data_IF_966436709849
#
_entry.id   IF_966436709849
#
_cell.length_a   1.000
_cell.length_b   1.000
_cell.length_c   1.000
_cell.angle_alpha   90.00
_cell.angle_beta   90.00
_cell.angle_gamma   90.00
#
_symmetry.space_group_name_H-M   'P 1'
#
loop_
_entity.id
_entity.type
_entity.pdbx_description
1 polymer ?
#
# COMPACT_ATOMS: atom_id res chain seq x y z
N UNK A 1 -12.37 4.05 8.46
CA UNK A 1 -12.38 4.15 7.01
C UNK A 1 -12.02 3.17 6.02
N UNK A 2 -12.57 3.44 4.42
CA UNK A 2 -12.99 2.71 3.57
C UNK A 2 -12.80 2.97 2.08
N UNK A 3 -12.70 2.28 1.29
CA UNK A 3 -12.06 2.95 -0.53
C UNK A 3 -13.22 4.01 -1.11
N UNK A 4 -13.82 4.31 -0.48
CA UNK A 4 -14.65 5.38 -0.98
C UNK A 4 -14.50 6.82 0.09
N UNK A 5 -14.44 6.29 2.01
CA UNK A 5 -14.35 7.07 2.71
C UNK A 5 -12.76 7.20 3.21
N UNK A 6 -12.16 8.05 2.68
CA UNK A 6 -10.93 7.72 2.68
C UNK A 6 -10.21 8.68 4.04
N UNK A 7 -11.13 8.86 5.27
CA UNK A 7 -10.52 9.15 6.36
C UNK A 7 -9.36 9.64 6.57
N UNK A 8 -8.73 8.34 6.96
CA UNK A 8 -6.93 7.94 7.21
C UNK A 8 -5.75 9.09 6.40
N UNK A 9 -6.47 9.12 5.07
CA UNK A 9 -5.59 10.03 3.88
C UNK A 9 -5.83 11.17 3.72
N UNK A 10 -7.23 11.59 4.29
CA UNK A 10 -7.35 13.08 4.53
C UNK A 10 -7.06 13.93 5.69
N UNK A 11 -7.31 12.74 6.58
CA UNK A 11 -6.66 13.39 8.04
C UNK A 11 -5.29 13.13 8.75
N UNK A 12 -4.58 11.90 8.25
CA UNK A 12 -3.40 12.03 8.21
C UNK A 12 -2.24 12.02 7.57
N UNK A 13 -2.84 11.98 6.67
CA UNK A 13 -1.64 12.75 5.42
C UNK A 13 -1.84 14.01 4.81
N UNK A 14 -3.19 14.35 4.29
CA UNK A 14 -3.13 15.57 3.46
C UNK A 14 -3.43 16.66 3.94
N UNK A 15 -4.13 16.97 5.22
CA UNK A 15 -4.82 17.71 6.69
C UNK A 15 -3.41 18.18 7.21
N UNK A 16 -2.58 17.10 7.64
CA UNK A 16 -1.33 17.38 8.52
C UNK A 16 0.15 17.73 7.71
N UNK A 17 0.07 17.34 6.18
CA UNK A 17 1.19 18.07 5.52
C UNK A 17 0.87 19.43 5.55
N UNK A 18 -0.49 19.55 5.05
CA UNK A 18 -0.95 21.11 4.68
C UNK A 18 -0.92 21.87 6.08
N UNK A 19 -1.09 21.11 7.45
CA UNK A 19 -0.68 22.22 8.89
C UNK A 19 0.64 22.03 8.94
N UNK A 20 1.20 21.45 8.42
CA UNK A 20 2.96 21.10 8.63
C UNK A 20 3.24 22.66 7.85
N UNK A 21 2.94 22.38 6.97
CA UNK A 21 3.34 23.46 5.73
C UNK A 21 2.88 25.11 6.36
N UNK A 22 1.82 25.11 6.59
CA UNK A 22 1.09 26.69 6.97
C UNK A 22 1.41 26.79 7.88
N UNK A 23 1.12 26.23 8.42
CA UNK A 23 1.13 26.15 10.82
C UNK A 23 2.09 26.57 11.37
N UNK A 24 3.45 25.42 10.89
CA UNK A 24 4.23 25.48 11.63
C UNK A 24 5.30 26.32 10.91
N UNK A 25 5.76 25.87 9.39
CA UNK A 25 6.71 26.67 8.39
C UNK A 25 6.43 28.16 8.44
N UNK A 26 4.87 28.03 8.31
CA UNK A 26 4.83 29.70 7.82
C UNK A 26 4.60 29.65 6.31
N UNK A 27 4.60 28.65 5.62
CA UNK A 27 4.55 29.17 3.85
C UNK A 27 2.77 29.07 3.49
N UNK A 28 2.08 30.56 2.91
CA UNK A 28 1.05 30.44 2.21
C UNK A 28 0.51 29.82 1.28
N UNK A 29 2.04 29.32 0.60
CA UNK A 29 1.48 28.80 -0.54
C UNK A 29 3.18 28.34 -0.97
N UNK A 30 3.03 26.93 -1.75
CA UNK A 30 4.41 26.08 -1.91
C UNK A 30 4.10 25.07 -3.31
N UNK A 31 5.37 24.99 -3.14
CA UNK A 31 5.47 24.21 -4.75
C UNK A 31 5.74 23.01 -4.09
N UNK A 32 4.49 21.22 -3.96
CA UNK A 32 4.71 20.04 -3.75
C UNK A 32 5.06 19.13 -5.03
N UNK A 33 6.41 18.91 -4.87
CA UNK A 33 7.52 18.12 -5.57
C UNK A 33 7.31 16.86 -5.34
N UNK A 34 6.21 15.75 -6.30
CA UNK A 34 5.81 14.36 -6.30
C UNK A 34 6.85 13.75 -7.17
N UNK A 35 7.22 12.86 -6.57
CA UNK A 35 8.02 11.44 -7.78
C UNK A 35 6.44 10.72 -8.42
N UNK A 36 5.81 11.33 -9.37
CA UNK A 36 4.64 10.33 -10.17
C UNK A 36 5.78 10.21 -11.66
N UNK A 37 6.03 9.10 -12.05
CA UNK A 37 6.68 8.43 -12.97
C UNK A 37 6.05 8.89 -14.07
N UNK A 38 6.62 8.64 -15.61
CA UNK A 38 5.82 9.27 -17.15
C UNK A 38 5.08 7.89 -17.08
N UNK A 39 5.05 6.91 -16.49
CA UNK A 39 4.80 5.58 -16.75
C UNK A 39 3.02 5.37 -15.89
N UNK A 40 3.22 6.69 -15.65
CA UNK A 40 1.88 6.34 -14.50
C UNK A 40 0.64 7.50 -15.12
N UNK A 41 1.02 7.25 -16.12
CA UNK A 41 -0.29 8.69 -17.04
C UNK A 41 -1.66 9.06 -16.27
N UNK A 42 -2.31 7.97 -15.28
CA UNK A 42 -4.04 8.21 -15.06
C UNK A 42 -3.30 8.95 -13.73
N UNK A 43 -2.46 9.11 -12.86
CA UNK A 43 -2.32 9.30 -11.57
C UNK A 43 -1.43 10.52 -11.55
N UNK A 44 -0.32 11.05 -13.49
CA UNK A 44 -0.06 12.16 -13.87
C UNK A 44 -1.44 13.51 -13.93
N UNK A 45 -2.43 12.28 -14.99
CA UNK A 45 -3.84 13.50 -15.49
C UNK A 45 -4.24 13.94 -14.26
N UNK A 46 -4.56 13.06 -13.11
CA UNK A 46 -5.04 13.43 -12.07
C UNK A 46 -5.06 14.35 -11.44
N UNK A 47 -4.02 14.73 -11.35
CA UNK A 47 -2.41 15.81 -10.45
C UNK A 47 -2.69 16.86 -10.97
N UNK A 48 -2.67 16.83 -12.65
CA UNK A 48 -2.55 18.13 -12.99
C UNK A 48 -3.96 19.10 -13.28
N UNK A 49 -4.99 17.70 -13.19
CA UNK A 49 -6.64 18.54 -13.17
C UNK A 49 -7.11 18.93 -11.92
N UNK A 50 -5.96 18.68 -11.00
CA UNK A 50 -6.27 19.15 -9.08
C UNK A 50 -5.22 20.64 -9.46
N UNK A 51 -4.10 20.90 -10.09
CA UNK A 51 -3.84 22.01 -10.06
C UNK A 51 -5.00 22.93 -10.64
N UNK A 52 -5.05 22.35 -12.09
CA UNK A 52 -6.11 23.48 -12.76
C UNK A 52 -7.47 23.94 -12.18
N UNK A 53 -7.98 22.94 -11.01
CA UNK A 53 -8.88 23.48 -10.13
C UNK A 53 -8.79 23.93 -9.26
N UNK A 54 -7.35 24.67 -9.36
CA UNK A 54 -6.74 26.07 -7.91
C UNK A 54 -7.52 25.74 -6.37
N UNK A 55 -8.01 24.55 -6.12
CA UNK A 55 -8.29 24.53 -4.89
C UNK A 55 -7.40 24.16 -3.56
N UNK A 56 -6.11 23.91 -3.83
CA UNK A 56 -5.41 23.85 -2.83
C UNK A 56 -4.34 25.21 -2.78
N UNK A 57 -3.49 24.85 -1.63
CA UNK A 57 -2.61 26.10 -1.57
C UNK A 57 -0.98 25.86 -2.09
N UNK A 58 -0.98 24.85 -2.73
CA UNK A 58 -0.05 24.12 -3.57
C UNK A 58 0.01 23.91 -4.86
N UNK A 59 0.64 24.27 -5.56
CA UNK A 59 1.21 23.70 -7.28
C UNK A 59 2.18 21.92 -7.54
N UNK A 60 1.30 21.04 -7.40
CA UNK A 60 2.15 19.76 -7.59
C UNK A 60 2.59 19.51 -8.86
N UNK A 61 4.23 19.99 -8.70
CA UNK A 61 4.84 19.69 -9.86
C UNK A 61 5.71 18.23 -9.71
N UNK A 62 5.63 17.45 -10.98
CA UNK A 62 6.16 15.95 -11.31
C UNK A 62 7.10 16.04 -11.93
N UNK A 63 8.35 16.08 -11.74
CA UNK A 63 9.65 16.10 -12.81
C UNK A 63 10.14 14.81 -12.75
N UNK A 64 9.50 13.44 -12.42
CA UNK A 64 10.16 12.23 -13.31
C UNK A 64 9.40 12.26 -14.51
N UNK A 65 7.84 12.72 -14.33
CA UNK A 65 7.15 12.85 -15.55
C UNK A 65 7.66 13.68 -16.65
N UNK A 66 8.14 14.91 -16.71
CA UNK A 66 8.73 15.34 -17.31
C UNK A 66 10.29 15.43 -17.57
N UNK A 67 11.16 14.77 -16.91
CA UNK A 67 12.12 13.57 -17.21
C UNK A 67 11.60 12.51 -18.15
N UNK A 68 10.59 12.07 -18.35
CA UNK A 68 9.95 10.99 -19.38
C UNK A 68 10.68 9.59 -18.34
N UNK A 69 11.13 9.95 -17.02
CA UNK A 69 11.52 8.38 -16.06
C UNK A 69 10.18 7.51 -15.79
N UNK A 70 10.90 5.90 -16.02
CA UNK A 70 9.69 4.49 -16.06
C UNK A 70 10.61 3.88 -14.80
N UNK A 71 9.38 3.43 -14.33
CA UNK A 71 9.75 2.40 -13.17
C UNK A 71 11.28 1.66 -13.41
N UNK A 72 11.72 1.07 -14.92
CA UNK A 72 12.53 0.71 -14.55
C UNK A 72 14.19 1.69 -14.83
N UNK A 73 13.83 3.47 -14.75
CA UNK A 73 15.23 3.85 -14.55
C UNK A 73 15.04 4.47 -13.11
N UNK A 74 13.98 4.26 -12.17
CA UNK A 74 14.27 4.43 -11.06
C UNK A 74 14.74 3.10 -9.92
N UNK A 75 14.35 1.96 -10.55
CA UNK A 75 15.00 0.69 -9.98
C UNK A 75 16.42 0.74 -10.41
N UNK A 76 16.94 0.86 -12.03
CA UNK A 76 18.30 1.06 -12.11
C UNK A 76 18.97 2.42 -11.08
N UNK A 77 18.36 3.71 -11.09
CA UNK A 77 19.06 4.40 -10.08
C UNK A 77 19.04 3.73 -8.62
N UNK A 78 18.40 3.09 -8.05
CA UNK A 78 18.71 2.63 -6.61
C UNK A 78 19.84 1.76 -6.62
N UNK A 79 19.70 0.52 -7.57
CA UNK A 79 20.90 -0.19 -7.77
C UNK A 79 22.53 0.37 -7.85
N UNK A 80 22.26 1.59 -8.08
CA UNK A 80 23.48 2.40 -8.52
C UNK A 80 24.11 3.61 -7.24
N UNK A 81 23.46 3.38 -5.98
CA UNK A 81 23.42 4.02 -4.66
C UNK A 81 24.27 2.85 -3.98
N UNK A 82 25.09 3.79 -3.67
CA UNK A 82 26.05 3.48 -2.22
C UNK A 82 25.64 2.49 -1.22
N UNK A 83 24.44 2.69 -1.12
CA UNK A 83 23.79 2.08 0.23
C UNK A 83 22.42 1.03 -0.15
N UNK A 84 21.77 0.64 0.70
CA UNK A 84 20.41 0.04 0.33
C UNK A 84 19.44 0.77 1.11
N UNK A 85 18.15 0.98 0.90
CA UNK A 85 16.85 1.29 2.20
C UNK A 85 16.25 0.33 2.24
N UNK A 86 16.93 -1.08 2.54
CA UNK A 86 16.65 -2.39 3.01
C UNK A 86 14.65 -2.08 2.77
N UNK A 87 14.24 -2.41 1.40
CA UNK A 87 12.95 -1.97 1.37
C UNK A 87 12.64 -3.34 0.43
N UNK A 88 12.08 -4.42 0.39
CA UNK A 88 11.74 -5.15 -0.42
C UNK A 88 11.19 -4.73 -1.35
N UNK A 89 11.60 -5.02 -2.91
CA UNK A 89 11.59 -4.86 -4.11
C UNK A 89 11.20 -6.01 -5.22
N UNK A 90 9.81 -5.99 -5.69
CA UNK A 90 9.60 -6.79 -6.70
C UNK A 90 9.10 -6.85 -8.02
N UNK A 91 9.71 -6.23 -8.72
CA UNK A 91 9.59 -5.84 -10.14
C UNK A 91 9.32 -4.28 -9.68
N UNK A 92 10.43 -2.85 -9.27
CA UNK A 92 9.83 -1.92 -9.01
C UNK A 92 8.78 -1.40 -8.09
N UNK A 93 8.34 -2.70 -7.13
CA UNK A 93 6.85 -2.36 -6.53
C UNK A 93 7.49 -2.57 -4.99
N UNK A 94 7.40 -2.15 -3.74
CA UNK A 94 7.80 -2.22 -2.44
C UNK A 94 6.04 -2.30 -1.68
N UNK A 95 5.99 -3.56 -1.31
CA UNK A 95 5.06 -3.84 -0.63
C UNK A 95 5.25 -3.00 0.67
N UNK A 96 6.50 -2.70 1.09
CA UNK A 96 6.31 -2.38 2.33
C UNK A 96 6.66 -0.98 2.32
N UNK A 97 6.69 -0.20 1.12
CA UNK A 97 7.03 1.22 1.19
C UNK A 97 5.64 1.98 1.21
N UNK A 98 4.58 1.99 1.81
CA UNK A 98 3.48 2.38 2.18
C UNK A 98 3.39 2.00 3.62
N UNK A 99 2.07 2.51 4.17
CA UNK A 99 1.52 1.77 5.25
C UNK A 99 1.33 0.62 4.89
N UNK A 100 1.53 -0.21 6.04
CA UNK A 100 1.48 -1.61 6.39
C UNK A 100 -0.07 -2.48 5.76
N UNK A 101 -0.70 -2.38 6.22
CA UNK A 101 -1.81 -3.68 6.15
C UNK A 101 -3.04 -2.30 5.16
N UNK A 102 -2.83 -1.54 4.62
CA UNK A 102 -3.66 -0.52 4.34
C UNK A 102 -4.62 -1.12 3.27
N UNK A 103 -5.99 -0.86 3.75
CA UNK A 103 -7.37 -1.46 2.77
C UNK A 103 -7.50 -1.35 1.21
N UNK A 104 -6.39 -0.43 0.63
CA UNK A 104 -6.25 0.06 -0.37
C UNK A 104 -5.32 -1.07 -1.71
N UNK A 105 -4.83 -1.31 -0.61
CA UNK A 105 -3.30 -3.28 -1.19
C UNK A 105 -4.53 -4.00 -1.41
N UNK A 106 -3.75 -4.77 -2.34
CA UNK A 106 -4.80 -5.68 -3.05
C UNK A 106 -4.04 -7.62 -1.72
N UNK A 107 -5.16 -8.28 -1.38
CA UNK A 107 -5.40 -9.41 -0.47
C UNK A 107 -4.20 -9.57 -0.80
N UNK A 108 -3.53 -10.16 -2.21
CA UNK A 108 -2.28 -10.71 -2.11
C UNK A 108 -1.40 -10.14 -1.35
N UNK A 109 -0.76 -8.53 -1.88
CA UNK A 109 -0.29 -8.16 -0.88
C UNK A 109 -0.54 -8.34 0.45
N UNK A 110 -1.12 -8.06 1.00
CA UNK A 110 -1.62 -7.99 2.61
C UNK A 110 -1.18 -9.14 2.96
N UNK A 111 -1.78 -10.06 2.14
CA UNK A 111 -1.39 -11.66 3.06
C UNK A 111 -0.34 -11.66 2.91
N UNK A 112 0.93 -11.44 1.70
CA UNK A 112 2.47 -11.48 1.60
C UNK A 112 2.80 -10.83 3.16
N UNK A 113 3.08 -9.71 3.19
CA UNK A 113 2.80 -9.04 4.52
C UNK A 113 2.70 -9.21 5.86
N UNK A 114 1.63 -9.85 5.94
CA UNK A 114 0.62 -10.79 7.04
C UNK A 114 1.61 -12.13 7.47
N UNK A 115 2.52 -12.85 6.09
CA UNK A 115 2.92 -13.75 6.66
C UNK A 115 4.38 -13.48 6.82
N UNK A 116 4.83 -12.33 6.25
CA UNK A 116 6.22 -12.06 7.19
C UNK A 116 6.56 -10.98 8.39
N UNK A 117 4.90 -10.69 8.74
CA UNK A 117 4.90 -9.72 10.08
C UNK A 117 3.65 -9.72 10.59
N UNK A 118 3.42 -11.24 10.99
CA UNK A 118 1.35 -10.90 11.30
C UNK A 118 1.39 -10.58 12.57
N UNK A 119 2.26 -10.09 13.52
CA UNK A 119 1.99 -8.61 14.48
C UNK A 119 1.25 -7.77 13.73
N UNK A 120 1.51 -6.93 12.84
CA UNK A 120 0.85 -6.25 11.99
C UNK A 120 -0.46 -5.79 11.90
N UNK A 121 -1.09 -7.14 11.93
CA UNK A 121 -2.44 -7.52 11.69
C UNK A 121 -3.10 -7.55 13.26
N UNK A 122 -2.57 -7.20 14.28
CA UNK A 122 -3.14 -7.07 15.31
C UNK A 122 -3.97 -5.60 15.70
N UNK A 123 -3.77 -4.80 14.58
CA UNK A 123 -4.00 -3.21 15.29
C UNK A 123 -5.58 -3.51 14.17
N UNK A 124 -5.12 -3.81 12.97
CA UNK A 124 -6.65 -3.97 11.70
C UNK A 124 -7.37 -4.71 12.65
N UNK A 125 -7.40 -5.80 12.83
CA UNK A 125 -7.99 -7.16 13.47
C UNK A 125 -8.93 -6.10 14.63
N UNK A 126 -8.26 -5.69 15.69
CA UNK A 126 -8.60 -4.41 16.91
C UNK A 126 -9.48 -3.66 16.06
N UNK A 127 -9.57 -2.87 15.12
CA UNK A 127 -10.19 -1.70 14.72
C UNK A 127 -11.90 -2.37 14.14
N UNK A 128 -10.99 -3.49 13.41
CA UNK A 128 -12.61 -4.12 12.91
C UNK A 128 -13.45 -4.85 13.90
N UNK A 129 -12.91 -5.09 15.02
CA UNK A 129 -13.59 -5.88 15.85
C UNK A 129 -14.64 -5.36 16.82
N UNK A 130 -13.45 -3.81 17.28
CA UNK A 130 -13.88 -2.49 17.72
C UNK A 130 -15.19 -1.85 17.16
N UNK A 131 -15.39 -1.54 15.90
CA UNK A 131 -15.85 -0.59 15.30
C UNK A 131 -16.72 -1.00 15.46
N UNK A 132 -17.83 -1.77 15.85
CA UNK A 132 -19.83 -2.29 16.02
C UNK A 132 -19.75 -1.24 17.35
N UNK A 133 -18.83 -1.39 18.47
CA UNK A 133 -18.99 -0.11 19.54
C UNK A 133 -19.59 1.08 19.44
N UNK A 134 -18.56 1.58 18.32
CA UNK A 134 -18.60 3.22 18.19
C UNK A 134 -20.20 3.58 17.96
N UNK A 135 -21.06 2.51 17.62
CA UNK A 135 -22.43 3.12 17.48
C UNK A 135 -23.06 3.78 15.98
N UNK A 136 -21.78 4.20 15.65
CA UNK A 136 -22.35 4.82 14.23
C UNK A 136 -22.40 4.01 13.03
N UNK A 137 -22.64 2.65 13.12
CA UNK A 137 -22.40 1.71 12.01
C UNK A 137 -24.05 1.20 11.74
N UNK A 138 -24.45 1.57 10.05
CA UNK A 138 -25.56 0.83 9.92
C UNK A 138 -26.11 -0.26 9.81
N UNK A 139 -25.14 -1.20 9.37
CA UNK A 139 -24.83 -2.45 8.82
C UNK A 139 -23.65 -3.09 9.35
N UNK A 140 -23.32 -4.27 9.37
CA UNK A 140 -22.71 -5.10 10.41
C UNK A 140 -21.14 -4.83 9.20
N UNK A 141 -21.14 -5.11 8.18
CA UNK A 141 -19.81 -5.26 7.25
C UNK A 141 -19.42 -3.73 7.11
N UNK A 142 -20.20 -2.86 7.53
CA UNK A 142 -19.29 -0.96 7.39
C UNK A 142 -17.96 -1.04 8.57
N UNK A 143 -18.25 -2.23 9.74
CA UNK A 143 -17.02 -2.78 10.61
C UNK A 143 -15.83 -2.76 9.74
N UNK A 144 -15.90 -2.98 8.31
CA UNK A 144 -14.51 -3.82 8.21
C UNK A 144 -14.06 -2.81 7.11
N UNK A 145 -12.82 -2.40 7.39
CA UNK A 145 -12.59 -1.81 6.37
C UNK A 145 -12.67 -1.50 4.55
N UNK A 146 -13.05 -2.90 4.52
CA UNK A 146 -13.01 -3.64 3.46
C UNK A 146 -14.26 -4.49 2.89
N UNK A 147 -15.47 -4.63 2.55
CA UNK A 147 -16.40 -5.19 2.57
C UNK A 147 -16.38 -6.67 1.31
N UNK A 148 -15.67 -6.44 0.26
CA UNK A 148 -15.70 -7.28 -0.67
C UNK A 148 -14.48 -8.10 -0.71
N UNK A 149 -14.09 -8.33 0.48
CA UNK A 149 -13.39 -9.50 0.80
C UNK A 149 -12.87 -9.60 2.01
N UNK A 150 -12.42 -10.50 2.84
CA UNK A 150 -12.35 -11.20 3.90
C UNK A 150 -11.64 -10.56 4.88
N UNK A 151 -12.39 -10.77 6.68
CA UNK A 151 -11.53 -9.41 6.90
C UNK A 151 -9.76 -9.72 7.67
N UNK A 152 -9.51 -9.01 8.09
CA UNK A 152 -8.37 -9.04 8.56
C UNK A 152 -7.88 -10.16 9.67
N UNK A 153 -8.88 -10.85 10.33
CA UNK A 153 -8.88 -12.02 11.03
C UNK A 153 -8.98 -12.87 10.29
N UNK A 154 -9.45 -13.03 9.02
CA UNK A 154 -9.70 -14.76 8.65
C UNK A 154 -8.73 -14.17 7.61
N UNK A 155 -8.02 -13.19 7.17
CA UNK A 155 -6.92 -13.26 6.19
C UNK A 155 -5.97 -13.74 6.64
N UNK A 156 -5.22 -13.43 8.33
CA UNK A 156 -4.45 -13.74 8.98
C UNK A 156 -4.58 -14.89 9.53
N UNK A 157 -5.81 -16.01 9.60
CA UNK A 157 -6.47 -16.92 9.48
C UNK A 157 -5.48 -18.00 8.70
N UNK A 158 -6.32 -17.68 7.70
CA UNK A 158 -5.86 -18.42 6.24
C UNK A 158 -4.27 -18.04 5.89
N UNK A 159 -3.44 -17.07 6.17
CA UNK A 159 -2.00 -17.07 6.10
C UNK A 159 -1.28 -17.87 6.89
N UNK A 160 -1.42 -18.07 8.30
CA UNK A 160 -1.04 -19.13 9.04
C UNK A 160 -1.76 -21.08 9.14
N UNK A 161 -2.95 -20.53 8.14
CA UNK A 161 -3.04 -22.22 7.61
C UNK A 161 -2.34 -22.57 6.44
N UNK A 162 -2.18 -21.74 5.53
CA UNK A 162 -1.59 -21.81 4.31
C UNK A 162 -0.52 -22.57 4.97
N UNK A 163 -0.26 -23.70 4.68
CA UNK A 163 0.92 -24.48 4.49
C UNK A 163 1.89 -24.09 3.41
N UNK A 164 3.25 -23.69 3.07
CA UNK A 164 3.72 -23.94 1.99
C UNK A 164 3.52 -25.06 1.52
N UNK A 165 3.06 -24.83 -0.23
CA UNK A 165 2.84 -25.98 -0.57
C UNK A 165 4.62 -26.85 -0.78
N UNK A 166 5.19 -27.61 0.63
CA UNK A 166 6.13 -28.08 0.25
C UNK A 166 5.57 -29.25 -0.05
N UNK A 167 6.06 -29.01 -1.32
CA UNK A 167 6.94 -30.51 -2.12
C UNK A 167 7.25 -31.66 -1.57
N UNK A 168 6.23 -32.52 -0.76
CA UNK A 168 7.00 -33.01 0.42
C UNK A 168 8.21 -33.49 -0.22
N UNK A 169 9.15 -33.23 1.01
CA UNK A 169 10.53 -33.79 0.91
C UNK A 169 11.07 -34.82 0.13
N UNK A 170 11.24 -34.34 -1.23
CA UNK A 170 11.45 -34.89 -2.10
C UNK A 170 11.33 -36.53 -1.92
N UNK A 171 10.40 -37.08 -1.82
CA UNK A 171 10.09 -38.52 -2.05
C UNK A 171 11.00 -39.16 -2.89
N UNK A 172 11.74 -39.73 -2.93
CA UNK A 172 12.74 -39.76 -3.89
C UNK A 172 11.82 -40.82 -5.24
N UNK A 173 12.07 -40.16 -5.80
CA UNK A 173 10.99 -40.67 -6.85
C UNK A 173 10.71 -42.36 -6.54
N UNK A 174 9.66 -43.07 -6.37
CA UNK A 174 9.59 -44.34 -6.54
C UNK A 174 10.31 -44.51 -7.48
N UNK A 175 11.25 -45.30 -7.34
CA UNK A 175 11.69 -46.35 -8.18
C UNK A 175 10.89 -46.76 -9.22
N UNK A 176 10.54 -46.62 -10.16
CA UNK A 176 9.57 -47.44 -11.33
C UNK A 176 10.41 -48.47 -11.97
N UNK A 177 10.56 -49.51 -11.28
CA UNK A 177 10.84 -51.25 -11.70
C UNK A 177 9.64 -51.48 -12.23
N UNK A 178 9.23 -50.70 -13.32
CA UNK A 178 8.85 -51.46 -14.92
C UNK A 178 9.24 -52.17 -15.10
N UNK A 179 10.28 -53.65 -14.95
CA UNK A 179 10.72 -54.94 -15.74
C UNK A 179 9.72 -55.29 -16.80
N UNK A 180 9.78 -55.50 -18.31
CA UNK A 180 8.63 -55.73 -18.77
C UNK A 180 7.39 -56.18 -18.82
#
# INVERSE_FOLDING_TARGET
>A
PNPTMRLCTHYLKVKRGIAFMRDMLGYPEWVNVVGLRHDEPRRVARQKAMNEAGKERFETVLPLHEAKVCRQDVSAFWKRQPFDLGLPDNDGKTPLGNCDLCFMKGAATIKGIMRLFPERARWWIGMERDAPALGTLTKPEMALFRADRPSYREMLRFVRRQRDFEGGAADDCLPCDCTD
#
